data_IF_501805589319
#
_entry.id   IF_501805589319
#
_cell.length_a   1.000
_cell.length_b   1.000
_cell.length_c   1.000
_cell.angle_alpha   90.00
_cell.angle_beta   90.00
_cell.angle_gamma   90.00
#
_symmetry.space_group_name_H-M   'P 1'
#
loop_
_entity.id
_entity.type
_entity.pdbx_description
1 polymer ?
#
# COMPACT_ATOMS: atom_id res chain seq x y z
N UNK A 1 15.06 -18.10 50.58
CA UNK A 1 14.62 -16.97 49.56
C UNK A 1 15.56 -17.06 48.66
N UNK A 2 15.90 -17.99 47.56
CA UNK A 2 17.29 -17.21 46.44
C UNK A 2 16.37 -16.33 45.39
N UNK A 3 17.01 -15.62 45.60
CA UNK A 3 16.78 -14.55 44.41
C UNK A 3 17.08 -14.74 42.93
N UNK A 4 15.92 -14.92 41.72
CA UNK A 4 16.22 -15.27 40.66
C UNK A 4 17.41 -14.22 39.84
N UNK A 5 17.97 -14.20 39.12
CA UNK A 5 18.59 -13.04 38.55
C UNK A 5 17.53 -12.49 37.47
N UNK A 6 17.66 -11.14 37.29
CA UNK A 6 16.66 -10.32 36.29
C UNK A 6 17.75 -10.50 34.79
N UNK A 7 17.22 -11.52 33.87
CA UNK A 7 17.39 -11.29 32.36
C UNK A 7 17.34 -9.79 31.93
N UNK A 8 18.66 -9.29 31.92
CA UNK A 8 18.70 -8.06 30.99
C UNK A 8 18.69 -8.58 29.59
N UNK A 9 17.59 -7.79 29.19
CA UNK A 9 17.31 -7.67 27.75
C UNK A 9 18.44 -7.47 26.79
N UNK A 10 18.78 -8.35 25.56
CA UNK A 10 19.59 -8.05 24.91
C UNK A 10 19.38 -7.35 23.84
N UNK A 11 19.82 -5.63 23.75
CA UNK A 11 18.94 -4.71 22.91
C UNK A 11 19.91 -4.82 21.73
N UNK A 12 20.53 -5.80 20.96
CA UNK A 12 21.69 -5.76 20.19
C UNK A 12 20.53 -6.29 18.77
N UNK A 13 19.48 -6.57 19.09
CA UNK A 13 18.87 -7.67 17.97
C UNK A 13 17.75 -6.19 16.96
N UNK A 14 17.62 -5.37 17.37
CA UNK A 14 16.83 -4.22 16.65
C UNK A 14 17.54 -3.26 15.66
N UNK A 15 18.90 -3.80 15.08
CA UNK A 15 20.03 -2.92 14.34
C UNK A 15 19.82 -3.37 12.99
N UNK A 16 19.53 -5.12 12.17
CA UNK A 16 19.17 -5.19 11.21
C UNK A 16 17.93 -5.44 10.64
N UNK A 17 16.79 -4.66 10.56
CA UNK A 17 15.76 -4.67 9.57
C UNK A 17 16.41 -3.95 8.53
N UNK A 18 16.16 -4.42 7.58
CA UNK A 18 16.46 -4.79 6.13
C UNK A 18 16.28 -3.43 5.55
N UNK A 19 17.78 -2.49 5.23
CA UNK A 19 17.73 -1.83 4.60
C UNK A 19 17.56 -1.44 3.46
N UNK A 20 16.46 -1.16 3.05
CA UNK A 20 16.48 -1.37 1.43
C UNK A 20 16.97 -0.58 0.42
N UNK A 21 17.19 -1.17 -0.43
CA UNK A 21 18.55 -0.48 -1.25
C UNK A 21 18.10 0.68 -1.69
N UNK A 22 18.42 2.01 -2.08
CA UNK A 22 17.60 3.08 -2.99
C UNK A 22 17.56 2.87 -3.85
N UNK A 23 16.86 3.29 -4.79
CA UNK A 23 16.07 3.46 -5.95
C UNK A 23 16.18 4.35 -6.97
N UNK A 24 16.27 4.39 -7.88
CA UNK A 24 16.76 5.41 -9.10
C UNK A 24 15.18 5.57 -9.30
N UNK A 25 14.94 7.14 -8.96
CA UNK A 25 13.17 8.30 -9.21
C UNK A 25 12.72 6.74 -11.12
N UNK A 26 13.66 7.20 -11.82
CA UNK A 26 12.67 6.43 -12.99
C UNK A 26 12.42 5.20 -12.95
N UNK A 27 12.55 4.48 -11.81
CA UNK A 27 12.27 3.06 -11.82
C UNK A 27 11.25 3.18 -10.97
N UNK A 28 10.51 4.05 -10.20
CA UNK A 28 9.83 4.07 -9.34
C UNK A 28 8.74 4.80 -10.68
N UNK A 29 8.98 5.70 -11.62
CA UNK A 29 8.01 6.33 -12.18
C UNK A 29 7.36 5.56 -13.65
N UNK A 30 8.48 4.05 -14.26
CA UNK A 30 8.56 3.98 -14.99
C UNK A 30 7.09 2.97 -15.45
N UNK A 31 6.12 2.80 -14.89
CA UNK A 31 4.44 2.65 -15.58
C UNK A 31 3.29 3.80 -15.33
N UNK A 32 3.99 5.26 -14.77
CA UNK A 32 3.34 6.61 -14.60
C UNK A 32 3.50 7.23 -16.17
N UNK A 33 2.32 7.35 -15.87
CA UNK A 33 2.24 8.82 -16.98
C UNK A 33 2.54 10.35 -15.59
N UNK A 34 3.64 11.04 -16.31
CA UNK A 34 4.05 12.76 -15.38
C UNK A 34 4.30 13.34 -15.83
N UNK A 35 4.56 14.45 -15.65
CA UNK A 35 4.83 15.68 -15.96
C UNK A 35 6.08 15.99 -15.31
N UNK A 36 7.36 16.20 -15.57
CA UNK A 36 8.46 17.17 -14.98
C UNK A 36 8.18 18.24 -14.66
N UNK A 37 7.54 18.86 -13.77
CA UNK A 37 7.47 20.44 -13.57
C UNK A 37 8.81 21.01 -12.54
N UNK A 38 9.72 20.60 -11.90
CA UNK A 38 10.60 21.13 -11.32
C UNK A 38 11.96 19.80 -11.13
N UNK A 39 12.92 20.28 -10.86
CA UNK A 39 14.15 19.54 -10.47
C UNK A 39 14.77 18.60 -11.84
N UNK A 40 15.05 17.35 -11.65
CA UNK A 40 15.55 16.18 -12.35
C UNK A 40 14.84 15.08 -11.92
N UNK A 41 15.20 14.05 -12.88
CA UNK A 41 14.57 12.38 -12.50
C UNK A 41 16.21 11.58 -12.28
N UNK A 42 17.21 12.62 -12.32
CA UNK A 42 18.49 11.73 -11.65
C UNK A 42 18.87 11.58 -10.15
N UNK A 43 17.37 11.24 -9.42
CA UNK A 43 17.65 10.84 -8.35
C UNK A 43 17.67 9.55 -7.71
N UNK A 44 18.48 9.36 -6.84
CA UNK A 44 18.13 8.13 -5.73
C UNK A 44 17.68 8.33 -4.68
N UNK A 45 16.17 7.58 -4.58
CA UNK A 45 15.36 7.32 -3.43
C UNK A 45 15.64 6.51 -2.25
N UNK A 46 16.25 7.43 -1.07
CA UNK A 46 16.18 6.09 0.33
C UNK A 46 15.01 5.59 1.08
N UNK A 47 13.96 6.21 0.26
CA UNK A 47 12.24 5.85 1.23
C UNK A 47 11.24 6.25 0.21
N UNK A 48 10.07 5.70 0.32
CA UNK A 48 8.79 6.16 -0.18
C UNK A 48 7.97 6.32 1.20
N UNK A 49 7.52 7.80 1.03
CA UNK A 49 6.73 8.05 2.12
C UNK A 49 5.14 9.06 2.27
N UNK A 50 3.83 8.91 2.50
CA UNK A 50 2.81 9.36 2.51
C UNK A 50 2.29 9.91 3.84
N UNK A 51 3.84 10.25 4.74
CA UNK A 51 3.60 10.74 5.79
C UNK A 51 4.02 11.66 6.24
N UNK A 52 3.80 13.18 6.62
CA UNK A 52 4.84 14.15 6.74
C UNK A 52 5.84 13.99 8.11
N UNK A 53 5.04 13.54 8.93
CA UNK A 53 5.98 13.05 10.20
C UNK A 53 7.26 11.62 10.10
N UNK A 54 6.64 11.07 8.89
CA UNK A 54 8.04 10.03 8.58
C UNK A 54 8.79 10.41 7.18
N UNK A 55 9.32 11.70 7.39
CA UNK A 55 9.99 12.37 5.97
C UNK A 55 11.42 12.16 6.87
N UNK A 56 12.21 11.60 5.22
CA UNK A 56 13.50 11.58 5.66
C UNK A 56 14.57 12.19 4.74
N UNK A 57 15.45 12.59 5.14
CA UNK A 57 16.04 13.18 4.06
C UNK A 57 16.43 12.55 2.48
N UNK A 58 16.32 13.30 1.61
CA UNK A 58 16.09 12.79 0.14
C UNK A 58 15.06 11.58 -0.40
N UNK A 59 14.10 11.61 0.43
CA UNK A 59 13.06 10.78 0.22
C UNK A 59 11.82 11.51 -0.98
N UNK A 60 10.86 10.01 -1.88
CA UNK A 60 10.38 10.80 -2.22
C UNK A 60 8.88 10.72 -1.30
N UNK A 61 8.46 11.39 -1.33
CA UNK A 61 6.76 11.94 -0.20
C UNK A 61 5.92 11.97 -1.66
N UNK A 62 4.39 10.93 -1.35
CA UNK A 62 3.65 11.22 -2.13
C UNK A 62 2.66 11.98 -1.49
N UNK A 63 2.17 13.35 -2.25
CA UNK A 63 0.88 14.36 -1.28
C UNK A 63 -0.38 13.60 -1.92
N UNK A 64 -1.15 12.78 -0.72
CA UNK A 64 -2.42 12.34 -0.86
C UNK A 64 -3.37 12.85 -0.01
N UNK A 65 -3.90 13.22 -1.01
CA UNK A 65 -5.53 13.66 -0.62
C UNK A 65 -6.69 12.87 0.34
N UNK A 66 -7.19 13.33 1.69
CA UNK A 66 -7.40 12.18 1.97
C UNK A 66 -8.94 12.83 2.50
N UNK A 67 -9.53 12.25 3.53
CA UNK A 67 -11.10 12.88 3.93
C UNK A 67 -11.04 13.88 4.86
N UNK A 68 -9.91 13.85 5.55
CA UNK A 68 -9.62 14.69 6.73
C UNK A 68 -8.16 15.64 6.59
N UNK A 69 -7.57 15.54 5.85
CA UNK A 69 -6.26 16.29 5.56
C UNK A 69 -5.82 16.22 4.12
N UNK A 70 -5.49 17.19 3.78
CA UNK A 70 -4.76 16.94 2.26
C UNK A 70 -3.42 17.10 2.46
N UNK A 71 -2.14 16.05 1.65
CA UNK A 71 -0.94 15.91 1.64
C UNK A 71 -0.44 17.04 0.73
N UNK A 72 -0.70 17.91 0.18
CA UNK A 72 -0.54 18.69 -0.79
C UNK A 72 0.03 19.58 0.19
N UNK A 73 -1.24 20.40 1.07
CA UNK A 73 -0.87 21.06 2.12
C UNK A 73 -0.05 21.22 3.06
N UNK A 74 0.98 20.10 3.16
CA UNK A 74 2.72 19.74 3.72
C UNK A 74 3.55 19.90 2.79
N UNK A 75 3.50 20.12 1.38
CA UNK A 75 4.46 19.79 0.17
C UNK A 75 5.34 21.17 0.67
N UNK A 76 5.26 22.12 1.08
CA UNK A 76 6.29 23.15 1.79
C UNK A 76 7.45 22.77 2.89
N UNK A 77 6.57 22.35 3.86
CA UNK A 77 7.02 21.64 5.06
C UNK A 77 8.14 20.61 4.70
N UNK A 78 7.63 19.25 4.01
CA UNK A 78 8.16 17.94 3.69
C UNK A 78 9.66 18.65 2.83
N UNK A 79 9.22 19.59 2.12
CA UNK A 79 10.34 19.78 1.69
C UNK A 79 11.45 20.58 2.21
N UNK A 80 11.13 21.71 2.95
CA UNK A 80 12.05 22.10 3.85
C UNK A 80 12.27 21.33 5.00
N UNK A 81 12.17 19.76 5.48
CA UNK A 81 12.75 18.84 5.74
C UNK A 81 13.62 17.92 4.80
N UNK A 82 13.81 17.94 3.93
CA UNK A 82 14.68 17.69 3.04
C UNK A 82 14.38 16.49 2.28
N UNK A 83 12.65 16.74 1.86
CA UNK A 83 12.39 15.43 0.98
C UNK A 83 12.56 15.69 -0.37
N UNK A 84 13.44 14.96 -1.13
CA UNK A 84 14.23 14.93 -2.51
C UNK A 84 12.96 14.79 -3.54
N UNK A 85 12.16 14.29 -3.57
CA UNK A 85 11.10 14.18 -4.76
C UNK A 85 9.55 14.85 -3.91
N UNK A 86 8.95 15.25 -4.69
CA UNK A 86 7.35 15.12 -4.23
C UNK A 86 6.50 14.56 -5.48
N UNK A 87 5.30 14.02 -5.42
CA UNK A 87 4.82 13.34 -6.14
C UNK A 87 3.13 14.19 -6.02
N UNK A 88 2.58 14.66 -6.66
CA UNK A 88 1.90 15.64 -6.29
C UNK A 88 0.44 15.61 -7.51
N UNK A 89 -0.34 15.47 -7.44
CA UNK A 89 -1.75 16.00 -8.43
C UNK A 89 -2.01 17.29 -8.68
N UNK A 90 -1.89 18.30 -8.14
CA UNK A 90 -1.92 19.77 -8.37
C UNK A 90 -0.84 20.47 -8.04
N UNK A 91 -1.09 21.69 -8.35
CA UNK A 91 0.24 22.82 -8.27
C UNK A 91 0.29 23.09 -6.64
N UNK A 92 2.03 23.13 -6.19
CA UNK A 92 1.89 23.52 -5.13
C UNK A 92 3.23 24.51 -4.72
N UNK A 93 2.65 25.50 -4.01
CA UNK A 93 4.04 26.42 -4.08
C UNK A 93 4.99 26.44 -2.64
N UNK A 94 6.25 25.97 -3.22
CA UNK A 94 7.15 25.83 -2.33
C UNK A 94 8.33 26.54 -2.26
N UNK A 95 9.27 26.57 -0.76
CA UNK A 95 10.14 27.72 -0.57
C UNK A 95 11.41 28.11 -2.05
N UNK A 96 11.40 29.41 -2.05
CA UNK A 96 12.75 29.66 -3.23
C UNK A 96 14.21 28.69 -3.14
N UNK A 97 14.27 28.05 -2.30
CA UNK A 97 15.49 27.78 -2.30
C UNK A 97 15.81 25.98 -1.68
N UNK A 98 14.61 25.27 -2.06
CA UNK A 98 14.37 23.56 -1.71
C UNK A 98 15.08 22.98 -2.81
N UNK A 99 16.33 21.86 -2.78
CA UNK A 99 16.61 21.29 -3.72
C UNK A 99 15.61 20.22 -3.68
N UNK A 100 14.12 20.50 -4.51
CA UNK A 100 13.70 19.24 -4.81
C UNK A 100 12.82 19.12 -6.38
N UNK A 101 12.67 17.55 -6.51
CA UNK A 101 11.82 17.47 -7.53
C UNK A 101 10.67 17.30 -7.68
N UNK A 102 9.88 18.16 -8.40
CA UNK A 102 8.42 18.05 -8.42
C UNK A 102 7.88 17.27 -9.53
N UNK A 103 6.86 16.09 -9.35
CA UNK A 103 6.47 15.22 -10.48
C UNK A 103 5.39 15.23 -10.30
N UNK A 104 4.40 15.61 -11.50
CA UNK A 104 2.73 15.72 -11.27
C UNK A 104 1.97 14.65 -12.20
N UNK A 105 1.29 13.72 -11.36
CA UNK A 105 0.40 13.08 -12.03
C UNK A 105 -1.23 13.15 -12.22
N UNK A 106 -1.55 12.42 -13.00
CA UNK A 106 -3.21 12.79 -12.57
C UNK A 106 -4.11 12.20 -11.19
N UNK A 107 -3.42 11.04 -10.60
CA UNK A 107 -4.11 10.81 -9.50
C UNK A 107 -2.45 10.30 -8.14
N UNK A 108 -2.65 11.15 -7.65
CA UNK A 108 -1.54 10.23 -6.49
C UNK A 108 -2.08 9.34 -5.85
N UNK A 109 -2.73 9.07 -5.96
CA UNK A 109 -3.37 7.62 -5.40
C UNK A 109 -2.91 6.08 -6.21
N UNK A 110 -3.14 6.81 -7.78
CA UNK A 110 -2.77 5.76 -8.44
C UNK A 110 -1.77 5.66 -8.34
N UNK A 111 -0.56 6.31 -8.17
CA UNK A 111 0.92 6.76 -8.18
C UNK A 111 1.30 6.23 -7.38
N UNK A 112 0.64 6.39 -6.15
CA UNK A 112 1.15 5.53 -4.79
C UNK A 112 1.07 4.02 -5.29
N UNK A 113 -0.17 3.42 -6.36
CA UNK A 113 0.27 2.05 -6.01
C UNK A 113 1.22 1.64 -6.71
N UNK A 114 1.66 2.23 -8.00
CA UNK A 114 2.77 1.87 -8.82
C UNK A 114 4.04 2.53 -8.05
N UNK A 115 4.39 3.37 -7.75
CA UNK A 115 5.71 3.77 -6.94
C UNK A 115 5.76 3.00 -5.84
N UNK A 116 4.55 1.99 -5.38
CA UNK A 116 5.30 0.84 -4.27
C UNK A 116 5.31 -0.41 -4.85
N UNK A 117 4.71 -0.64 -5.85
CA UNK A 117 4.72 -2.09 -6.46
C UNK A 117 6.06 -2.00 -6.91
N UNK A 118 7.22 -0.77 -7.67
CA UNK A 118 8.27 -0.87 -7.50
C UNK A 118 9.18 -1.05 -6.70
N UNK A 119 8.60 0.09 -5.56
CA UNK A 119 9.73 0.48 -4.40
C UNK A 119 9.70 -1.20 -3.29
N UNK A 120 9.13 -2.32 -3.60
CA UNK A 120 8.81 -3.47 -3.02
C UNK A 120 9.82 -4.20 -4.00
N UNK A 121 9.99 -3.91 -5.30
CA UNK A 121 10.12 -4.81 -6.77
C UNK A 121 9.10 -6.39 -7.20
N UNK A 122 8.03 -5.48 -7.58
CA UNK A 122 6.87 -6.16 -7.35
C UNK A 122 6.68 -7.82 -6.92
N UNK A 123 6.23 -7.72 -5.65
CA UNK A 123 6.76 -8.89 -4.77
C UNK A 123 5.14 -9.68 -5.53
N UNK A 124 4.32 -9.02 -6.22
CA UNK A 124 2.58 -9.59 -6.29
C UNK A 124 3.03 -10.06 -7.16
N UNK A 125 4.17 -10.76 -8.01
CA UNK A 125 4.29 -11.20 -9.19
C UNK A 125 5.07 -13.05 -8.73
N UNK A 126 5.39 -12.81 -7.51
CA UNK A 126 5.92 -13.53 -6.99
C UNK A 126 4.43 -14.34 -6.23
N UNK A 127 3.71 -13.73 -5.99
CA UNK A 127 2.58 -14.76 -5.32
C UNK A 127 1.25 -14.81 -6.22
N UNK A 128 0.34 -15.86 -5.74
CA UNK A 128 -0.74 -16.22 -6.50
C UNK A 128 -1.75 -15.55 -5.41
N UNK A 129 -2.59 -14.28 -6.32
CA UNK A 129 -2.99 -13.17 -5.52
C UNK A 129 -4.93 -13.55 -5.98
N UNK A 130 -5.10 -13.93 -4.55
CA UNK A 130 -7.09 -13.98 -4.87
C UNK A 130 -7.88 -13.07 -3.84
N UNK A 131 -8.33 -12.25 -5.18
CA UNK A 131 -9.32 -10.91 -4.10
C UNK A 131 -10.82 -11.66 -4.43
N UNK A 132 -11.28 -11.38 -3.33
CA UNK A 132 -12.82 -11.64 -2.71
C UNK A 132 -13.28 -10.32 -2.52
N UNK A 133 -14.47 -9.73 -2.82
CA UNK A 133 -15.13 -8.76 -2.89
C UNK A 133 -16.76 -9.27 -2.72
N UNK A 134 -17.56 -8.15 -2.51
CA UNK A 134 -19.15 -8.42 -2.00
C UNK A 134 -19.29 -7.56 -1.19
N UNK A 135 -20.83 -7.63 -0.90
CA UNK A 135 -21.28 -7.07 0.43
C UNK A 135 -21.05 -7.60 1.67
N UNK A 136 -21.48 -8.82 1.78
CA UNK A 136 -21.23 -9.96 2.93
C UNK A 136 -20.41 -11.35 2.62
N UNK A 137 -19.80 -11.95 3.89
CA UNK A 137 -19.15 -12.95 3.33
C UNK A 137 -17.97 -12.53 3.32
N UNK A 138 -17.22 -11.75 3.24
CA UNK A 138 -15.79 -11.75 2.29
C UNK A 138 -14.79 -12.46 3.41
N UNK A 139 -14.58 -12.23 4.70
CA UNK A 139 -14.40 -12.40 6.05
C UNK A 139 -14.57 -14.12 6.13
N UNK A 140 -15.68 -14.62 6.00
CA UNK A 140 -15.51 -16.15 5.85
C UNK A 140 -15.03 -16.75 4.61
N UNK A 141 -14.99 -16.13 3.56
CA UNK A 141 -14.76 -16.53 2.64
C UNK A 141 -12.98 -16.62 2.47
N UNK A 142 -12.71 -15.47 2.73
CA UNK A 142 -11.68 -15.41 2.44
C UNK A 142 -10.38 -17.03 3.45
N UNK A 143 -11.09 -16.60 5.20
CA UNK A 143 -10.75 -17.88 6.04
C UNK A 143 -10.90 -19.18 5.38
N UNK A 144 -11.94 -19.34 4.52
CA UNK A 144 -12.52 -20.83 4.40
C UNK A 144 -11.56 -21.12 3.24
N UNK A 145 -11.30 -20.46 2.14
CA UNK A 145 -10.26 -20.33 0.77
C UNK A 145 -9.07 -20.62 1.45
N UNK A 146 -8.50 -19.88 2.13
CA UNK A 146 -6.86 -19.80 2.92
C UNK A 146 -7.22 -21.66 3.59
N UNK A 147 -7.76 -21.65 4.29
CA UNK A 147 -7.54 -23.38 5.11
C UNK A 147 -8.12 -24.23 3.90
N UNK A 148 -8.64 -24.38 2.81
CA UNK A 148 -8.94 -25.11 1.46
C UNK A 148 -7.45 -25.12 0.91
N UNK A 149 -6.56 -23.86 0.48
CA UNK A 149 -5.72 -24.33 -0.09
C UNK A 149 -4.04 -24.20 0.16
N UNK A 150 -3.93 -24.73 2.23
CA UNK A 150 -2.96 -24.81 3.20
C UNK A 150 -3.54 -26.55 3.49
N UNK A 151 -4.85 -27.26 3.46
CA UNK A 151 -5.25 -27.93 3.31
C UNK A 151 -4.73 -28.74 1.85
N UNK A 152 -4.27 -28.19 1.10
CA UNK A 152 -4.13 -28.80 -0.87
C UNK A 152 -2.49 -28.42 -0.40
N UNK A 153 -2.02 -27.85 0.31
CA UNK A 153 -0.41 -27.87 0.27
C UNK A 153 0.35 -26.55 0.15
N UNK A 154 -0.36 -25.26 -0.27
CA UNK A 154 0.04 -24.12 -0.41
C UNK A 154 0.60 -23.25 0.79
N UNK A 155 1.20 -22.42 0.72
CA UNK A 155 1.72 -21.68 1.69
C UNK A 155 0.78 -20.35 1.63
N UNK A 156 0.15 -20.20 2.45
CA UNK A 156 -1.17 -19.04 1.95
C UNK A 156 -0.93 -17.74 3.19
N UNK A 157 -0.81 -16.98 3.00
CA UNK A 157 -1.36 -15.50 3.39
C UNK A 157 -2.65 -14.86 3.25
N UNK A 158 -2.66 -13.73 4.46
CA UNK A 158 -4.13 -13.26 4.56
C UNK A 158 -4.09 -11.82 4.38
N UNK A 159 -5.34 -11.25 3.69
CA UNK A 159 -5.38 -9.85 4.17
C UNK A 159 -6.56 -9.84 4.40
N UNK A 160 -7.13 -9.15 5.27
CA UNK A 160 -8.49 -8.87 5.71
C UNK A 160 -8.77 -8.18 6.91
N UNK A 161 -10.29 -8.02 7.45
CA UNK A 161 -10.85 -7.08 8.01
C UNK A 161 -10.27 -7.32 9.53
N UNK A 162 -9.75 -8.60 10.07
CA UNK A 162 -9.62 -8.67 11.22
C UNK A 162 -8.02 -8.38 11.75
N UNK A 163 -7.69 -9.47 10.09
CA UNK A 163 -5.96 -9.12 10.43
C UNK A 163 -5.19 -9.98 9.24
N UNK A 164 -3.97 -9.32 9.04
CA UNK A 164 -3.19 -9.66 7.95
C UNK A 164 -2.69 -10.92 9.05
N UNK A 165 -2.24 -11.75 8.32
CA UNK A 165 -1.26 -13.13 8.31
C UNK A 165 -0.04 -13.78 7.27
N UNK A 166 1.04 -13.67 7.74
CA UNK A 166 2.29 -14.03 7.22
C UNK A 166 3.24 -14.72 7.66
N UNK A 167 2.51 -16.16 7.29
CA UNK A 167 3.41 -17.02 7.93
C UNK A 167 2.58 -17.33 9.81
N UNK A 168 3.52 -17.19 10.66
CA UNK A 168 2.69 -17.61 11.93
C UNK A 168 2.45 -16.07 12.52
N UNK A 169 2.96 -14.99 11.73
CA UNK A 169 2.37 -13.72 12.33
C UNK A 169 0.95 -13.17 12.21
N UNK A 170 0.23 -12.56 12.99
CA UNK A 170 -0.83 -12.15 13.16
C UNK A 170 -0.89 -10.65 13.50
N UNK A 171 -1.24 -9.93 12.42
CA UNK A 171 -1.45 -8.05 12.46
C UNK A 171 -2.58 -7.80 12.55
N UNK A 172 -3.16 -7.08 13.67
CA UNK A 172 -4.51 -6.39 13.67
C UNK A 172 -4.37 -5.66 12.30
N UNK A 173 -5.65 -5.17 11.41
CA UNK A 173 -6.07 -4.85 10.95
C UNK A 173 -6.45 -3.19 11.08
N UNK A 174 -6.32 -2.29 10.72
CA UNK A 174 -6.96 -0.94 10.41
C UNK A 174 -8.22 -0.93 9.65
N UNK A 175 -8.27 -1.57 8.11
CA UNK A 175 -8.35 -1.75 7.28
C UNK A 175 -8.83 -3.11 6.34
N UNK A 176 -9.79 -3.19 6.24
CA UNK A 176 -10.49 -4.51 5.47
C UNK A 176 -9.24 -4.57 4.18
N UNK A 177 -9.31 -3.39 3.69
CA UNK A 177 -7.83 -3.64 2.82
C UNK A 177 -6.99 -2.50 2.84
N UNK A 178 -5.96 -2.70 2.91
CA UNK A 178 -4.58 -1.46 3.44
C UNK A 178 -4.37 -0.46 2.12
N UNK A 179 -3.89 0.62 2.55
CA UNK A 179 -3.25 1.51 1.86
C UNK A 179 -2.15 0.66 0.54
N UNK A 180 -2.28 1.06 -0.63
CA UNK A 180 -1.58 0.43 -1.83
C UNK A 180 -0.05 0.41 -0.59
N UNK A 181 0.89 1.03 -0.34
CA UNK A 181 2.31 0.70 0.22
C UNK A 181 2.08 0.11 0.85
N UNK A 182 1.30 -0.06 2.09
CA UNK A 182 1.10 -1.09 2.99
C UNK A 182 0.76 -2.29 2.24
N UNK A 183 -0.17 -2.48 1.67
CA UNK A 183 -0.30 -3.89 0.99
C UNK A 183 0.29 -4.81 0.25
N UNK A 184 1.43 -3.55 -0.74
CA UNK A 184 3.07 -3.97 -1.44
C UNK A 184 4.32 -4.52 -0.08
N UNK A 185 4.05 -3.66 1.14
CA UNK A 185 5.18 -4.03 2.05
C UNK A 185 4.77 -5.70 2.50
N UNK A 186 3.17 -5.64 2.72
CA UNK A 186 2.81 -7.38 2.87
C UNK A 186 2.52 -8.06 2.23
N UNK A 187 3.11 -7.98 1.31
CA UNK A 187 3.47 -9.02 -0.07
C UNK A 187 5.07 -8.80 -0.49
N UNK A 188 5.36 -8.16 0.01
CA UNK A 188 7.29 -8.31 0.30
C UNK A 188 7.38 -9.39 0.84
N UNK A 189 7.00 -8.91 1.85
CA UNK A 189 7.40 -9.94 3.56
C UNK A 189 6.50 -10.90 3.38
N UNK A 190 4.96 -11.49 2.73
CA UNK A 190 4.72 -12.79 2.57
C UNK A 190 5.63 -13.40 1.58
N UNK A 191 6.67 -12.91 0.29
CA UNK A 191 7.58 -13.67 -0.43
C UNK A 191 8.32 -14.01 0.35
N UNK A 192 9.58 -12.44 1.45
CA UNK A 192 10.73 -13.42 2.77
C UNK A 192 10.37 -14.14 3.48
N UNK A 193 8.45 -14.44 3.55
CA UNK A 193 8.43 -15.98 4.34
C UNK A 193 8.15 -17.04 3.30
N UNK A 194 8.50 -17.03 2.25
CA UNK A 194 8.50 -18.38 1.37
C UNK A 194 7.03 -18.78 1.47
N UNK A 195 6.01 -17.82 1.28
CA UNK A 195 4.32 -17.93 1.05
C UNK A 195 4.42 -18.22 -0.53
N UNK A 196 3.41 -18.57 -1.52
CA UNK A 196 3.31 -18.48 -2.39
C UNK A 196 2.18 -17.96 -2.62
N UNK A 197 1.09 -17.75 -2.06
CA UNK A 197 -0.29 -17.77 -2.42
C UNK A 197 -0.89 -16.42 -1.28
N UNK A 198 -1.60 -15.84 -1.64
CA UNK A 198 -2.50 -14.75 -0.77
C UNK A 198 -3.71 -14.29 -0.83
N UNK A 199 -4.77 -14.58 -0.39
CA UNK A 199 -5.84 -14.72 -0.56
C UNK A 199 -6.10 -13.23 0.21
N UNK A 200 -7.28 -12.14 0.05
CA UNK A 200 -7.71 -10.74 0.16
C UNK A 200 -8.76 -10.63 0.14
N UNK A 201 -9.39 -9.72 1.23
CA UNK A 201 -10.54 -9.26 1.28
C UNK A 201 -10.11 -7.83 0.41
N UNK A 202 -11.31 -7.61 -0.87
CA UNK A 202 -11.20 -6.49 -1.80
C UNK A 202 -12.66 -5.49 -1.65
N UNK A 203 -12.47 -4.68 -0.55
CA UNK A 203 -13.42 -3.62 -0.26
C UNK A 203 -13.70 -2.81 -2.01
N UNK A 204 -14.87 -2.05 -1.87
CA UNK A 204 -15.49 -1.17 -2.91
C UNK A 204 -14.51 0.20 -2.94
N UNK A 205 -14.49 0.40 -1.42
CA UNK A 205 -13.94 1.66 -1.55
C UNK A 205 -12.04 1.33 -1.62
N UNK A 206 -11.64 0.25 -1.62
CA UNK A 206 -10.39 0.32 -1.91
C UNK A 206 -10.14 0.01 -3.40
N UNK A 207 -10.96 -0.48 -4.24
CA UNK A 207 -11.42 0.08 -5.61
C UNK A 207 -10.64 1.26 -5.91
N UNK A 208 -12.12 1.89 -5.76
CA UNK A 208 -12.30 3.50 -5.90
C UNK A 208 -10.56 4.34 -5.56
N UNK A 209 -10.50 4.15 -4.54
CA UNK A 209 -9.32 4.75 -4.09
C UNK A 209 -7.92 3.86 -4.61
N UNK A 210 -7.90 3.36 -5.34
CA UNK A 210 -6.42 2.25 -6.48
C UNK A 210 -6.23 2.05 -5.79
N UNK A 211 -6.37 1.23 -4.37
CA UNK A 211 -5.78 0.45 -3.00
C UNK A 211 -4.92 -0.84 -3.78
N UNK A 212 -5.74 -1.26 -4.79
CA UNK A 212 -5.17 -2.74 -5.27
C UNK A 212 -4.68 -2.49 -6.94
N UNK A 213 -4.43 -1.10 -6.91
CA UNK A 213 -3.58 -0.81 -8.74
C UNK A 213 -2.00 -1.12 -8.31
N UNK A 214 -1.27 -1.26 -9.69
CA UNK A 214 0.30 -1.78 -9.62
C UNK A 214 0.56 -3.43 -9.47
N UNK A 215 -0.71 -4.15 -9.23
CA UNK A 215 -0.57 -6.14 -9.38
C UNK A 215 -1.73 -6.31 -10.09
N UNK A 216 -1.78 -7.58 -10.69
CA UNK A 216 -2.58 -8.02 -11.09
C UNK A 216 -3.46 -9.42 -10.47
N UNK A 217 -4.75 -9.38 -9.96
CA UNK A 217 -5.80 -10.45 -9.45
C UNK A 217 -5.28 -11.91 -10.37
N UNK A 218 -4.83 -12.48 -9.63
CA UNK A 218 -4.93 -14.00 -10.65
C UNK A 218 -5.88 -15.00 -10.38
N UNK A 219 -7.05 -14.54 -9.35
CA UNK A 219 -8.78 -14.71 -9.15
C UNK A 219 -9.05 -14.01 -8.74
N UNK A 220 -10.26 -13.64 -9.25
CA UNK A 220 -11.28 -13.04 -8.28
C UNK A 220 -12.39 -13.22 -8.29
N UNK A 221 -12.92 -13.60 -6.64
CA UNK A 221 -14.85 -14.15 -6.23
C UNK A 221 -15.14 -12.36 -5.81
N UNK A 222 -16.42 -12.81 -6.60
CA UNK A 222 -17.29 -11.77 -5.96
C UNK A 222 -18.64 -12.90 -5.18
N UNK A 223 -18.93 -12.38 -4.12
CA UNK A 223 -19.52 -13.31 -3.22
C UNK A 223 -21.05 -12.88 -3.23
N UNK A 224 -21.60 -11.50 -3.01
CA UNK A 224 -23.29 -11.31 -3.46
C UNK A 224 -23.06 -9.51 -3.48
N UNK A 225 -24.28 -9.15 -3.47
CA UNK A 225 -24.22 -7.36 -3.94
C UNK A 225 -25.64 -7.40 -3.27
N UNK A 226 -25.64 -6.83 -1.99
CA UNK A 226 -27.20 -5.89 -1.74
C UNK A 226 -26.85 -4.25 -1.66
N UNK A 227 -27.28 -3.52 -0.99
CA UNK A 227 -27.36 -2.33 -1.18
C UNK A 227 -26.87 -2.21 -0.01
N UNK A 228 -25.92 -1.46 0.22
CA UNK A 228 -25.01 -1.04 1.29
C UNK A 228 -24.15 0.10 0.96
N UNK A 229 -23.32 0.65 1.99
CA UNK A 229 -22.14 1.64 1.85
C UNK A 229 -22.14 2.48 1.00
N UNK A 230 -23.55 3.42 1.17
CA UNK A 230 -24.44 4.21 0.69
C UNK A 230 -25.01 5.54 1.13
N UNK A 231 -23.70 6.53 1.12
CA UNK A 231 -23.85 7.69 2.02
C UNK A 231 -22.93 8.87 1.77
N UNK A 232 -22.70 9.78 2.64
CA UNK A 232 -21.40 10.70 3.11
C UNK A 232 -20.05 9.83 3.39
N UNK A 233 -19.58 10.02 2.44
CA UNK A 233 -18.25 9.71 2.94
C UNK A 233 -17.79 8.16 2.18
N UNK A 234 -18.66 7.74 1.70
CA UNK A 234 -18.95 6.13 1.06
C UNK A 234 -19.50 6.47 -0.59
N UNK A 235 -20.47 5.60 -1.26
CA UNK A 235 -20.90 6.03 -2.46
C UNK A 235 -21.58 6.46 -2.42
N UNK A 236 -21.96 7.51 -3.60
CA UNK A 236 -23.11 7.90 -3.60
C UNK A 236 -24.13 7.69 -4.54
N UNK A 237 -24.33 6.26 -4.70
CA UNK A 237 -25.08 5.01 -5.11
C UNK A 237 -24.78 3.69 -5.39
N UNK A 238 -26.22 3.23 -5.24
CA UNK A 238 -25.90 1.83 -5.73
C UNK A 238 -25.16 1.66 -6.78
N UNK A 239 -25.67 2.40 -7.86
CA UNK A 239 -24.75 2.00 -9.21
C UNK A 239 -23.30 2.19 -9.09
N UNK A 240 -22.40 3.03 -8.56
CA UNK A 240 -21.33 3.47 -8.02
C UNK A 240 -20.59 2.42 -7.27
N UNK A 241 -21.67 1.96 -6.53
CA UNK A 241 -21.22 0.47 -5.64
C UNK A 241 -20.41 -0.28 -6.03
N UNK A 242 -22.18 -0.72 -7.00
CA UNK A 242 -21.93 -2.02 -8.40
C UNK A 242 -20.33 -1.76 -9.13
N UNK A 243 -20.47 -0.51 -9.58
CA UNK A 243 -19.13 -0.20 -10.39
C UNK A 243 -17.77 -0.60 -9.97
N UNK A 244 -17.84 0.31 -8.44
CA UNK A 244 -16.50 -0.30 -7.83
C UNK A 244 -16.12 -1.73 -7.62
N UNK A 245 -16.90 -2.22 -6.99
CA UNK A 245 -17.04 -3.94 -6.93
C UNK A 245 -15.98 -4.63 -8.29
N UNK A 246 -17.31 -3.97 -9.70
CA UNK A 246 -16.43 -4.58 -10.72
C UNK A 246 -15.20 -4.09 -11.29
N UNK A 247 -14.64 -3.49 -10.71
CA UNK A 247 -13.18 -2.89 -11.02
C UNK A 247 -12.23 -4.45 -10.66
N UNK A 248 -12.53 -5.19 -9.60
CA UNK A 248 -11.59 -6.15 -9.36
C UNK A 248 -11.66 -7.29 -10.92
N UNK A 249 -12.51 -7.05 -11.43
CA UNK A 249 -12.53 -7.70 -12.82
C UNK A 249 -11.99 -7.33 -13.72
N UNK A 250 -11.36 -6.11 -13.75
CA UNK A 250 -10.75 -5.09 -14.80
C UNK A 250 -9.57 -4.89 -14.19
N UNK A 251 -8.69 -5.44 -13.67
CA UNK A 251 -7.94 -5.10 -13.22
C UNK A 251 -6.64 -6.33 -13.33
#
# INVERSE_FOLDING_TARGET
MKKIPERKADTSMEKDKNKMENKKLTELLEHLEYELVQGTLDREIPAVVYDSRKVVPGCLFLCIGGANFDGHDFAAQVAEQGAGVLVVQKDVELPENVDVTVVKVADTRYAMAFISAAWFGHPAEKLKVIGITGTKGKTTTTYLVKSILENAGYKVGLVGTIEVIIGDEHIHANNTTPESYLLQEYFARMVEAGLDTVVMEVSSQALMLHRTQGFVFDYGIFTNLEPDHIGPNEHASFEEYLHCKGLLFKQ
#
